data_IF_527884742295
#
_entry.id   IF_527884742295
#
_cell.length_a   1.000
_cell.length_b   1.000
_cell.length_c   1.000
_cell.angle_alpha   90.00
_cell.angle_beta   90.00
_cell.angle_gamma   90.00
#
_symmetry.space_group_name_H-M   'P 1'
#
loop_
_entity.id
_entity.type
_entity.pdbx_description
1 polymer ?
#
# COMPACT_ATOMS: atom_id res chain seq x y z
N UNK A 1 31.23 48.54 -22.43
CA UNK A 1 30.34 47.63 -22.18
C UNK A 1 29.34 47.69 -21.25
N UNK A 2 27.94 47.59 -21.73
CA UNK A 2 27.03 47.45 -20.72
C UNK A 2 26.49 46.56 -20.34
N UNK A 3 26.69 46.52 -18.71
CA UNK A 3 25.82 45.30 -18.31
C UNK A 3 24.72 45.42 -18.52
N UNK A 4 24.16 44.08 -19.18
CA UNK A 4 22.78 43.92 -18.85
C UNK A 4 22.37 43.19 -17.35
N UNK A 5 22.19 43.87 -16.83
CA UNK A 5 21.31 43.86 -15.47
C UNK A 5 19.85 42.81 -15.81
N UNK A 6 19.98 41.65 -16.06
CA UNK A 6 18.48 40.74 -16.51
C UNK A 6 17.64 40.95 -15.08
N UNK A 7 16.78 41.76 -15.43
CA UNK A 7 15.51 41.74 -14.58
C UNK A 7 14.63 40.66 -14.61
N UNK A 8 15.59 39.44 -13.69
CA UNK A 8 14.20 38.40 -13.44
C UNK A 8 12.96 39.05 -13.02
N UNK A 9 12.20 39.26 -14.03
CA UNK A 9 10.42 40.04 -13.46
C UNK A 9 10.26 39.26 -11.79
N UNK A 10 9.82 39.88 -10.54
CA UNK A 10 9.72 39.35 -9.52
C UNK A 10 8.21 38.21 -9.68
N UNK A 11 7.28 38.22 -11.05
CA UNK A 11 6.52 37.16 -10.99
C UNK A 11 7.04 35.80 -11.07
N UNK A 12 8.22 35.84 -11.62
CA UNK A 12 9.07 34.90 -11.96
C UNK A 12 9.14 33.49 -10.78
N UNK A 13 9.07 34.12 -9.78
CA UNK A 13 9.75 33.59 -8.36
C UNK A 13 8.56 33.00 -7.78
N UNK A 14 7.27 33.89 -7.54
CA UNK A 14 5.99 33.35 -6.99
C UNK A 14 5.81 31.72 -8.15
N UNK A 15 6.06 32.29 -9.01
CA UNK A 15 5.62 30.62 -9.80
C UNK A 15 6.58 29.54 -9.51
N UNK A 16 7.59 29.84 -9.44
CA UNK A 16 8.22 28.70 -9.26
C UNK A 16 7.94 28.19 -7.12
N UNK A 17 7.30 28.87 -6.74
CA UNK A 17 7.42 28.45 -5.32
C UNK A 17 6.08 27.78 -5.19
N UNK A 18 4.73 28.14 -6.27
CA UNK A 18 3.66 27.77 -6.31
C UNK A 18 3.57 26.47 -7.23
N UNK A 19 4.46 26.51 -8.41
CA UNK A 19 5.12 25.00 -8.76
C UNK A 19 5.13 23.81 -7.89
N UNK A 20 6.05 24.13 -7.19
CA UNK A 20 6.63 23.69 -5.89
C UNK A 20 5.50 22.61 -4.94
N UNK A 21 4.53 23.55 -4.93
CA UNK A 21 3.72 23.19 -3.61
C UNK A 21 2.94 22.84 -4.50
N UNK A 22 2.63 22.88 -5.58
CA UNK A 22 1.66 21.83 -6.38
C UNK A 22 2.13 20.74 -6.92
N UNK A 23 3.80 20.36 -6.94
CA UNK A 23 4.28 18.98 -7.45
C UNK A 23 4.25 18.18 -5.80
N UNK A 24 4.20 19.57 -4.94
CA UNK A 24 4.51 18.49 -3.27
C UNK A 24 3.29 18.26 -2.72
N UNK A 25 1.58 18.50 -3.05
CA UNK A 25 0.25 18.18 -3.49
C UNK A 25 -0.06 17.37 -4.36
N UNK A 26 0.27 17.11 -5.24
CA UNK A 26 0.26 16.12 -6.19
C UNK A 26 1.00 14.84 -5.60
N UNK A 27 2.54 14.49 -5.36
CA UNK A 27 2.78 13.58 -4.34
C UNK A 27 2.34 13.56 -3.18
N UNK A 28 1.54 14.42 -2.49
CA UNK A 28 0.68 14.21 -1.24
C UNK A 28 -0.92 14.02 -1.24
N UNK A 29 -1.68 13.58 -2.51
CA UNK A 29 -2.68 13.90 -2.62
C UNK A 29 -3.61 13.38 -1.35
N UNK A 30 -4.26 14.24 -1.03
CA UNK A 30 -5.04 13.61 0.29
C UNK A 30 -6.30 13.16 -0.16
N UNK A 31 -6.78 13.22 -1.12
CA UNK A 31 -8.26 12.33 -1.87
C UNK A 31 -8.24 11.07 -1.95
N UNK A 32 -6.77 11.04 -2.16
CA UNK A 32 -7.00 8.95 -2.68
C UNK A 32 -7.09 8.45 -1.25
N UNK A 33 -5.95 8.61 -0.05
CA UNK A 33 -6.48 8.34 1.55
C UNK A 33 -8.01 7.51 1.84
N UNK A 34 -8.97 8.98 1.44
CA UNK A 34 -10.10 8.88 1.84
C UNK A 34 -10.98 7.50 1.10
N UNK A 35 -10.74 7.20 -0.06
CA UNK A 35 -10.87 6.00 -0.41
C UNK A 35 -10.11 4.27 -0.49
N UNK A 36 -9.35 4.78 0.10
CA UNK A 36 -8.07 3.66 0.40
C UNK A 36 -8.67 3.05 1.96
N UNK A 37 -8.94 4.02 2.72
CA UNK A 37 -9.24 3.90 4.12
C UNK A 37 -10.56 3.44 4.07
N UNK A 38 -11.47 3.72 3.67
CA UNK A 38 -12.87 3.42 3.44
C UNK A 38 -12.85 1.33 2.58
N UNK A 39 -12.26 1.12 1.26
CA UNK A 39 -12.04 -0.28 1.40
C UNK A 39 -10.94 -0.80 1.53
N UNK A 40 -9.81 -0.50 3.04
CA UNK A 40 -9.12 -1.60 3.28
C UNK A 40 -9.43 -2.79 3.91
N UNK A 41 -9.00 -3.88 3.76
CA UNK A 41 -9.50 -4.97 3.90
C UNK A 41 -8.69 -5.36 5.12
N UNK A 42 -8.02 -4.85 6.16
CA UNK A 42 -6.90 -5.60 6.75
C UNK A 42 -7.69 -6.11 7.99
N UNK A 43 -7.89 -7.36 8.54
CA UNK A 43 -8.65 -7.86 9.49
C UNK A 43 -7.18 -8.12 10.54
N UNK A 44 -7.34 -8.45 11.16
CA UNK A 44 -6.26 -8.23 12.28
C UNK A 44 -5.70 -9.87 12.01
N UNK A 45 -4.32 -9.57 12.29
CA UNK A 45 -3.07 -10.76 12.20
C UNK A 45 -3.57 -11.72 13.23
N UNK A 46 -3.79 -12.68 12.88
CA UNK A 46 -4.00 -14.02 14.47
C UNK A 46 -3.12 -14.50 14.10
N UNK A 47 -2.22 -15.06 15.23
CA UNK A 47 -1.29 -15.93 15.28
C UNK A 47 -1.24 -16.67 16.20
N UNK A 48 -1.07 -17.77 15.93
CA UNK A 48 -0.93 -19.02 17.41
C UNK A 48 0.10 -18.85 18.70
N UNK A 49 0.20 -19.18 19.49
CA UNK A 49 0.60 -19.41 21.03
C UNK A 49 2.20 -19.72 20.32
N UNK A 50 3.18 -18.85 20.66
CA UNK A 50 4.92 -18.91 20.15
C UNK A 50 5.24 -20.03 21.02
N UNK A 51 5.97 -21.03 20.46
CA UNK A 51 6.77 -22.21 20.55
C UNK A 51 8.51 -22.15 20.18
N UNK A 52 8.79 -20.91 19.85
CA UNK A 52 9.96 -20.47 19.23
C UNK A 52 10.31 -19.27 18.93
N UNK A 53 11.40 -18.67 19.06
CA UNK A 53 11.73 -17.39 18.88
C UNK A 53 11.08 -16.48 17.57
N UNK A 54 11.12 -17.20 16.69
CA UNK A 54 11.01 -16.68 15.19
C UNK A 54 9.21 -16.34 15.53
N UNK A 55 8.60 -17.34 16.07
CA UNK A 55 6.65 -17.06 16.59
C UNK A 55 6.82 -16.08 17.57
N UNK A 56 7.43 -15.71 18.43
CA UNK A 56 7.98 -14.88 19.08
C UNK A 56 8.01 -13.68 18.24
N UNK A 57 8.92 -13.34 17.76
CA UNK A 57 8.54 -12.33 16.81
C UNK A 57 7.59 -11.79 16.44
N UNK A 58 7.21 -12.69 15.24
CA UNK A 58 5.84 -12.93 14.44
C UNK A 58 4.53 -12.25 15.40
N UNK A 59 4.66 -13.05 16.73
CA UNK A 59 3.37 -12.50 17.65
C UNK A 59 3.94 -11.30 18.13
N UNK A 60 5.05 -10.67 18.48
CA UNK A 60 5.30 -9.12 18.66
C UNK A 60 5.10 -8.11 17.05
N UNK A 61 4.84 -8.94 16.24
CA UNK A 61 4.63 -8.51 14.91
C UNK A 61 2.95 -7.94 14.81
N UNK A 62 2.92 -8.91 14.82
CA UNK A 62 1.34 -8.92 15.06
C UNK A 62 0.33 -7.78 16.10
N UNK A 63 0.95 -8.33 16.97
CA UNK A 63 0.34 -6.68 18.11
C UNK A 63 0.51 -5.73 17.91
N UNK A 64 1.54 -5.22 16.76
CA UNK A 64 1.76 -4.09 17.03
C UNK A 64 1.56 -3.52 15.65
N UNK A 65 0.97 -4.73 14.80
CA UNK A 65 -0.06 -4.72 13.29
C UNK A 65 -1.68 -4.44 13.51
N UNK A 66 -2.05 -4.84 14.89
CA UNK A 66 -3.35 -5.16 14.96
C UNK A 66 -3.29 -3.72 15.67
N UNK A 67 -2.20 -3.31 16.64
CA UNK A 67 -2.32 -1.69 17.49
C UNK A 67 -2.39 -0.91 15.60
N UNK A 68 -1.90 -0.59 14.52
CA UNK A 68 -1.89 -0.21 13.51
C UNK A 68 -0.34 1.07 13.58
N UNK A 69 0.36 0.32 14.64
CA UNK A 69 1.83 1.05 14.34
C UNK A 69 2.63 0.15 13.47
N UNK A 70 2.03 0.31 11.97
CA UNK A 70 2.55 -0.45 10.96
C UNK A 70 4.15 0.06 10.56
N UNK A 71 4.78 1.06 11.13
CA UNK A 71 6.25 1.26 10.99
C UNK A 71 6.83 0.07 12.16
N UNK A 72 6.35 -0.29 13.53
CA UNK A 72 7.03 -1.29 14.52
C UNK A 72 6.88 -2.41 13.69
N UNK A 73 5.37 -2.73 13.08
CA UNK A 73 5.14 -3.98 12.52
C UNK A 73 5.91 -4.69 11.69
N UNK A 74 6.27 -3.47 10.69
CA UNK A 74 7.31 -3.59 9.60
C UNK A 74 8.62 -4.13 10.00
N UNK A 75 9.24 -3.13 11.20
CA UNK A 75 10.90 -3.62 11.36
C UNK A 75 10.63 -4.87 11.68
N UNK A 76 9.79 -5.73 12.69
CA UNK A 76 9.87 -7.32 13.52
C UNK A 76 9.42 -7.44 12.08
N UNK A 77 7.95 -7.86 11.04
CA UNK A 77 8.13 -9.08 10.76
C UNK A 77 8.87 -8.77 9.17
N UNK A 78 9.86 -7.82 8.76
CA UNK A 78 10.77 -7.98 7.91
C UNK A 78 12.19 -9.24 8.10
N UNK A 79 12.50 -8.83 9.63
CA UNK A 79 13.61 -9.39 10.15
C UNK A 79 12.86 -11.33 9.74
N UNK A 80 11.67 -11.35 10.19
CA UNK A 80 11.36 -12.81 9.94
C UNK A 80 10.88 -13.48 8.62
N UNK A 81 10.84 -12.24 8.21
CA UNK A 81 10.37 -12.32 6.47
C UNK A 81 11.52 -12.65 5.65
N UNK A 82 12.75 -12.09 6.27
CA UNK A 82 14.14 -12.82 4.95
C UNK A 82 14.35 -13.78 5.97
N UNK A 83 14.04 -14.33 6.92
CA UNK A 83 14.13 -15.67 7.09
C UNK A 83 13.68 -17.00 6.76
N UNK A 84 12.07 -16.61 6.45
CA UNK A 84 11.03 -17.27 5.90
C UNK A 84 10.06 -17.00 5.09
N UNK A 85 10.66 -16.43 3.72
CA UNK A 85 9.31 -15.76 2.92
C UNK A 85 8.83 -16.47 2.17
N UNK A 86 8.54 -18.05 2.84
CA UNK A 86 7.69 -19.13 1.88
C UNK A 86 6.53 -18.85 3.09
N UNK A 87 6.55 -18.34 4.27
CA UNK A 87 5.49 -18.14 5.26
C UNK A 87 4.51 -17.32 4.83
N UNK A 88 3.62 -17.94 3.89
CA UNK A 88 2.30 -17.29 3.40
C UNK A 88 1.73 -16.17 3.86
N UNK A 89 1.59 -16.67 4.99
CA UNK A 89 0.63 -15.66 6.41
C UNK A 89 1.64 -14.71 6.49
N UNK A 90 3.10 -14.71 7.09
CA UNK A 90 3.48 -13.60 7.12
C UNK A 90 4.22 -12.51 5.97
N UNK A 91 3.91 -12.95 4.92
CA UNK A 91 4.54 -12.36 3.66
C UNK A 91 3.16 -11.19 3.24
N UNK A 92 1.94 -11.80 3.58
CA UNK A 92 0.80 -11.23 3.34
C UNK A 92 0.40 -9.99 4.57
N UNK A 93 1.19 -10.12 5.61
CA UNK A 93 0.72 -9.33 6.64
C UNK A 93 2.07 -8.32 6.39
N UNK A 94 3.16 -9.03 6.14
CA UNK A 94 4.18 -8.06 5.77
C UNK A 94 4.89 -6.87 5.06
N UNK A 95 3.15 -7.46 3.38
CA UNK A 95 3.35 -6.44 2.31
C UNK A 95 2.06 -5.63 2.73
N UNK A 96 1.14 -5.87 3.37
CA UNK A 96 0.58 -4.69 4.43
C UNK A 96 1.11 -3.82 4.96
N UNK A 97 2.38 -4.19 5.93
CA UNK A 97 2.75 -3.21 6.37
C UNK A 97 3.68 -2.06 5.24
N UNK A 98 4.37 -2.87 4.42
CA UNK A 98 4.74 -1.93 3.56
C UNK A 98 3.67 -0.76 2.47
N UNK A 99 2.80 -1.49 2.27
CA UNK A 99 1.44 -0.07 1.64
C UNK A 99 0.95 0.70 2.62
N UNK A 100 1.06 0.44 3.93
CA UNK A 100 0.50 1.87 4.98
C UNK A 100 1.83 1.90 5.18
N UNK A 101 2.99 1.92 5.08
CA UNK A 101 4.29 3.11 5.41
C UNK A 101 5.05 3.62 4.04
N UNK A 102 4.13 3.36 3.06
CA UNK A 102 4.77 4.66 1.55
C UNK A 102 5.94 3.33 1.25
N UNK A 103 5.70 2.13 1.57
CA UNK A 103 6.37 0.99 0.20
C UNK A 103 5.70 0.12 -0.77
N UNK A 104 4.41 1.01 -1.41
CA UNK A 104 3.48 0.32 -2.26
C UNK A 104 4.28 -0.51 -3.07
N UNK A 105 5.33 -0.23 -4.02
CA UNK A 105 5.98 -0.66 -4.91
C UNK A 105 6.70 -2.31 -4.74
N UNK A 106 7.10 -2.32 -3.65
CA UNK A 106 7.86 -3.09 -2.58
C UNK A 106 6.71 -4.23 -2.17
N UNK A 107 5.58 -3.68 -1.63
CA UNK A 107 4.65 -4.26 -1.30
C UNK A 107 4.11 -5.40 -2.75
N UNK A 108 3.69 -4.38 -3.94
CA UNK A 108 3.22 -5.19 -4.89
C UNK A 108 3.90 -6.40 -5.26
N UNK A 109 5.57 -6.39 -5.08
CA UNK A 109 6.16 -7.33 -5.31
C UNK A 109 5.53 -8.58 -4.61
N UNK A 110 5.95 -8.92 -3.48
CA UNK A 110 5.13 -9.68 -2.55
C UNK A 110 3.75 -10.37 -2.89
N UNK A 111 3.05 -9.38 -2.79
CA UNK A 111 1.33 -9.95 -3.53
C UNK A 111 1.17 -10.36 -4.54
N UNK A 112 1.98 -9.88 -5.74
CA UNK A 112 1.91 -10.60 -6.98
C UNK A 112 2.28 -12.02 -7.22
N UNK A 113 3.53 -12.40 -5.84
CA UNK A 113 3.86 -13.75 -5.49
C UNK A 113 2.95 -14.17 -5.01
N UNK A 114 2.08 -13.94 -4.10
CA UNK A 114 1.17 -14.56 -3.45
C UNK A 114 -0.07 -14.81 -4.32
N UNK A 115 -0.24 -14.12 -5.48
CA UNK A 115 -1.27 -14.25 -6.50
C UNK A 115 -0.98 -15.29 -7.74
N UNK A 116 0.11 -15.12 -7.82
CA UNK A 116 0.42 -16.28 -8.89
C UNK A 116 0.52 -17.36 -8.20
N UNK A 117 1.40 -17.83 -7.01
CA UNK A 117 1.00 -19.22 -6.39
C UNK A 117 -0.33 -19.88 -6.10
N UNK A 118 -0.85 -20.73 -5.43
CA UNK A 118 -1.73 -21.38 -4.75
C UNK A 118 -1.53 -20.88 -3.04
N UNK A 119 -1.91 -20.06 -2.81
CA UNK A 119 -2.59 -19.44 -1.82
C UNK A 119 -3.67 -18.82 -1.15
N UNK A 120 -4.16 -19.14 0.55
CA UNK A 120 -5.28 -18.61 0.68
C UNK A 120 -5.67 -16.78 1.05
N UNK A 121 -4.77 -16.53 0.89
CA UNK A 121 -4.54 -15.20 0.58
C UNK A 121 -4.37 -14.84 -0.94
N UNK A 122 -4.74 -15.40 -1.92
CA UNK A 122 -4.51 -15.26 -3.38
C UNK A 122 -5.11 -13.99 -4.28
N UNK A 123 -6.65 -14.01 -3.54
CA UNK A 123 -7.08 -12.86 -4.42
C UNK A 123 -6.96 -11.83 -2.96
N UNK A 124 -6.86 -12.00 -2.15
CA UNK A 124 -6.68 -10.87 -1.26
C UNK A 124 -5.52 -10.00 -1.62
N UNK A 125 -4.57 -10.73 -2.47
CA UNK A 125 -3.30 -9.84 -2.86
C UNK A 125 -3.79 -9.26 -3.83
N UNK A 126 -4.47 -9.70 -4.55
CA UNK A 126 -5.16 -9.23 -6.18
C UNK A 126 -5.68 -7.83 -5.60
N UNK A 127 -6.63 -8.19 -4.21
CA UNK A 127 -7.04 -6.85 -3.92
C UNK A 127 -6.60 -5.70 -3.31
N UNK A 128 -4.99 -5.93 -2.42
CA UNK A 128 -4.23 -4.89 -2.22
C UNK A 128 -3.22 -4.53 -3.13
N UNK A 129 -2.91 -5.11 -4.45
CA UNK A 129 -2.18 -4.67 -5.44
C UNK A 129 -3.05 -3.53 -5.58
N UNK A 130 -4.54 -3.95 -6.10
CA UNK A 130 -5.30 -2.63 -6.80
C UNK A 130 -5.32 -1.87 -5.58
N UNK A 131 -5.55 -1.82 -4.30
CA UNK A 131 -5.38 -0.86 -3.22
C UNK A 131 -3.68 0.20 -3.06
N UNK A 132 -2.75 -0.12 -3.12
CA UNK A 132 -1.40 0.26 -3.43
C UNK A 132 -1.64 1.15 -4.62
N UNK A 133 -1.88 0.83 -6.03
CA UNK A 133 -2.18 1.61 -6.82
C UNK A 133 -2.95 2.63 -6.88
N UNK A 134 -4.72 2.65 -5.99
CA UNK A 134 -5.46 3.29 -5.50
C UNK A 134 -4.19 4.39 -4.77
N UNK A 135 -3.44 4.18 -3.51
CA UNK A 135 -2.82 5.39 -2.61
C UNK A 135 -2.06 6.10 -3.93
N UNK A 136 -1.38 5.52 -4.88
CA UNK A 136 -1.28 6.51 -6.16
C UNK A 136 -1.69 7.12 -7.11
N UNK A 137 -3.06 7.05 -6.95
CA UNK A 137 -4.13 7.46 -7.83
C UNK A 137 -4.35 6.69 -8.67
N UNK A 138 -3.55 5.62 -9.52
CA UNK A 138 -3.61 4.98 -10.51
C UNK A 138 -4.71 4.25 -10.80
N UNK A 139 -5.98 4.70 -11.07
CA UNK A 139 -7.83 4.36 -11.20
C UNK A 139 -7.38 3.29 -11.84
N UNK A 140 -6.76 3.22 -13.84
CA UNK A 140 -6.86 2.76 -14.53
C UNK A 140 -6.13 1.13 -13.99
N UNK A 141 -4.81 0.98 -13.09
CA UNK A 141 -4.32 -0.34 -12.47
C UNK A 141 -5.27 -0.16 -11.38
N UNK A 142 -5.76 0.18 -10.83
CA UNK A 142 -6.88 -0.10 -9.49
C UNK A 142 -7.57 -0.80 -10.11
N UNK A 143 -8.13 -0.44 -11.23
CA UNK A 143 -9.61 -1.22 -11.91
C UNK A 143 -9.73 -3.10 -12.63
N UNK A 144 -7.77 -2.73 -13.02
CA UNK A 144 -7.43 -3.61 -13.60
C UNK A 144 -7.25 -5.01 -12.62
N UNK A 145 -6.89 -4.57 -11.24
CA UNK A 145 -6.63 -5.64 -10.27
C UNK A 145 -7.78 -5.85 -9.84
N UNK A 146 -8.85 -4.80 -9.54
CA UNK A 146 -9.70 -5.66 -8.55
C UNK A 146 -11.08 -6.73 -9.79
N UNK A 147 -10.77 -6.40 -10.82
CA UNK A 147 -11.41 -7.25 -11.97
C UNK A 147 -10.84 -8.63 -11.57
N UNK A 148 -9.44 -8.86 -10.97
CA UNK A 148 -9.03 -10.18 -10.88
C UNK A 148 -9.75 -11.06 -9.70
N UNK A 149 -10.23 -9.99 -8.99
CA UNK A 149 -11.28 -10.68 -8.02
C UNK A 149 -12.05 -11.33 -7.59
N UNK A 150 -12.37 -12.57 -8.26
CA UNK A 150 -13.94 -13.66 -8.22
C UNK A 150 -15.15 -12.33 -7.33
N UNK A 151 -16.01 -13.19 -7.99
CA UNK A 151 -17.30 -12.65 -7.41
C UNK A 151 -17.52 -13.86 -5.93
N UNK A 152 -16.79 -15.05 -5.62
CA UNK A 152 -17.18 -15.84 -4.63
C UNK A 152 -16.00 -15.31 -3.38
N UNK A 153 -15.85 -14.44 -3.58
CA UNK A 153 -14.11 -13.94 -2.65
C UNK A 153 -15.26 -12.98 -1.45
N UNK A 154 -14.80 -13.25 0.04
CA UNK A 154 -15.28 -12.27 0.59
C UNK A 154 -15.27 -10.78 0.55
N UNK A 155 -13.99 -10.42 -0.09
CA UNK A 155 -13.84 -8.73 -0.90
C UNK A 155 -14.76 -8.90 -2.04
N UNK A 156 -15.25 -9.38 -3.05
CA UNK A 156 -16.15 -9.13 -4.01
C UNK A 156 -16.86 -8.10 -4.19
N UNK A 157 -17.67 -8.23 -3.38
CA UNK A 157 -18.86 -6.70 -3.03
C UNK A 157 -18.15 -5.67 -3.26
N UNK A 158 -17.10 -5.43 -2.16
CA UNK A 158 -16.49 -3.94 -2.16
C UNK A 158 -15.14 -3.56 -3.12
N UNK A 159 -15.04 -5.25 -4.29
CA UNK A 159 -14.47 -4.79 -5.39
C UNK A 159 -15.15 -4.01 -6.30
N UNK A 160 -16.07 -4.59 -6.49
CA UNK A 160 -17.71 -4.11 -7.50
C UNK A 160 -17.80 -2.99 -7.33
N UNK A 161 -17.77 -2.52 -6.30
CA UNK A 161 -18.01 -1.18 -5.92
C UNK A 161 -17.22 0.08 -5.84
N UNK A 162 -16.23 -0.39 -5.30
CA UNK A 162 -14.92 0.63 -6.09
C UNK A 162 -14.41 0.72 -7.17
N UNK A 163 -14.70 -0.43 -7.85
CA UNK A 163 -14.60 -0.22 -9.65
C UNK A 163 -15.94 0.92 -10.03
N UNK A 164 -17.40 0.84 -9.43
CA UNK A 164 -18.69 1.68 -9.59
C UNK A 164 -18.11 3.32 -10.31
N UNK A 165 -17.31 3.20 -8.19
CA UNK A 165 -16.82 4.37 -8.19
C UNK A 165 -15.64 5.05 -9.12
N UNK A 166 -14.92 4.25 -9.25
CA UNK A 166 -13.80 4.99 -10.15
C UNK A 166 -14.36 5.64 -11.80
N UNK A 167 -14.96 4.40 -12.13
CA UNK A 167 -15.88 4.59 -13.47
C UNK A 167 -16.82 5.94 -13.39
N UNK A 168 -16.98 6.48 -12.34
CA UNK A 168 -17.78 8.09 -12.56
C UNK A 168 -16.57 9.08 -12.65
#
# INVERSE_FOLDING_TARGET
MKEEHKFVKPYIKYVSVAAVLVICLLIWSPWSSGLYEKYAISRQMSVAKPGNDSEVNISKGAKYFNSQKYHKAKKVLQSEYMLNPQNLLLSYYFAITLVETGKEYEARTIFMSLYKGESAFKYDAAYYVALSFLKEDNKPATIEWLQKVPQETANSSKAKELIAKLQR
#
